data_IF_253475461170
#
_entry.id   IF_253475461170
#
_cell.length_a   1.000
_cell.length_b   1.000
_cell.length_c   1.000
_cell.angle_alpha   90.00
_cell.angle_beta   90.00
_cell.angle_gamma   90.00
#
_symmetry.space_group_name_H-M   'P 1'
#
loop_
_entity.id
_entity.type
_entity.pdbx_description
1 polymer ?
#
# COMPACT_ATOMS: atom_id res chain seq x y z
N UNK A 1 -5.45 -1.92 -9.46
CA UNK A 1 -4.27 -1.83 -8.63
C UNK A 1 -3.80 -0.02 -7.99
N UNK A 2 -5.17 0.20 -7.87
CA UNK A 2 -4.74 1.73 -7.12
C UNK A 2 -4.61 1.13 -5.91
N UNK A 3 -3.49 2.57 -5.51
CA UNK A 3 -2.47 2.44 -4.07
C UNK A 3 -3.51 3.08 -3.29
N UNK A 4 -4.36 2.08 -2.10
CA UNK A 4 -4.22 2.75 -0.77
C UNK A 4 -4.17 1.86 0.56
N UNK A 5 -3.89 2.56 1.21
CA UNK A 5 -4.15 2.54 2.63
C UNK A 5 -5.12 3.22 3.16
N UNK A 6 -6.29 2.61 4.18
CA UNK A 6 -7.30 3.08 4.94
C UNK A 6 -7.97 2.03 5.83
N UNK A 7 -8.83 2.95 6.71
CA UNK A 7 -9.37 2.11 7.84
C UNK A 7 -10.82 2.36 7.88
N UNK A 8 -11.65 1.53 8.41
CA UNK A 8 -12.79 1.53 8.07
C UNK A 8 -13.23 0.52 8.77
N UNK A 9 -14.18 1.13 9.73
CA UNK A 9 -15.08 0.21 11.01
C UNK A 9 -14.19 -0.94 11.43
N UNK A 10 -13.04 -0.72 11.68
CA UNK A 10 -12.14 -1.16 12.67
C UNK A 10 -11.11 -2.42 11.60
N UNK A 11 -11.73 -2.41 10.46
CA UNK A 11 -10.76 -3.17 9.32
C UNK A 11 -9.68 -2.11 8.67
N UNK A 12 -8.36 -2.84 8.73
CA UNK A 12 -7.50 -1.86 7.60
C UNK A 12 -7.16 -2.48 6.25
N UNK A 13 -7.72 -1.92 5.25
CA UNK A 13 -7.91 -2.09 3.78
C UNK A 13 -6.39 -1.71 3.28
N UNK A 14 -5.74 -2.60 2.74
CA UNK A 14 -4.63 -2.44 2.18
C UNK A 14 -4.58 -3.20 0.99
N UNK A 15 -4.32 -1.80 -0.17
CA UNK A 15 -4.37 -2.03 -2.17
C UNK A 15 -2.53 -1.80 -2.09
N UNK A 16 -1.70 -2.38 -2.04
CA UNK A 16 0.28 -2.36 -2.02
C UNK A 16 0.31 -1.50 -3.47
N UNK A 17 -0.53 -1.60 -4.31
CA UNK A 17 -0.36 -1.31 -6.04
C UNK A 17 0.22 -2.40 -6.64
N UNK A 18 1.00 -1.82 -7.64
CA UNK A 18 2.23 -2.71 -8.11
C UNK A 18 3.65 -2.35 -8.01
N UNK A 19 4.52 -3.43 -7.78
CA UNK A 19 5.82 -3.16 -7.60
C UNK A 19 6.48 -3.16 -8.96
N UNK A 20 5.68 -4.11 -10.27
CA UNK A 20 6.27 -4.11 -11.56
C UNK A 20 5.55 -2.79 -12.35
N UNK A 21 6.29 -3.18 -13.62
CA UNK A 21 6.17 -2.12 -14.42
C UNK A 21 5.02 -1.51 -14.25
N UNK A 22 4.87 -0.16 -14.36
CA UNK A 22 3.61 1.18 -14.76
C UNK A 22 2.44 0.17 -15.39
N UNK A 23 1.59 0.17 -14.83
CA UNK A 23 0.03 -0.41 -15.12
C UNK A 23 -0.48 1.22 -15.23
N UNK A 24 -0.90 1.57 -16.93
CA UNK A 24 -1.81 2.72 -17.00
C UNK A 24 -0.33 3.87 -16.18
N UNK A 25 -1.47 5.24 -15.81
CA UNK A 25 -0.85 6.28 -15.10
C UNK A 25 -0.81 6.04 -14.00
N UNK A 26 -0.77 4.61 -13.20
CA UNK A 26 -0.45 4.37 -11.63
C UNK A 26 1.11 4.79 -11.58
N UNK A 27 1.16 4.82 -10.48
CA UNK A 27 2.34 4.80 -9.99
C UNK A 27 2.95 3.10 -9.43
N UNK A 28 4.16 2.88 -9.30
CA UNK A 28 5.09 1.89 -8.98
C UNK A 28 5.14 2.05 -7.54
N UNK A 29 4.17 1.10 -6.77
CA UNK A 29 4.21 0.99 -5.47
C UNK A 29 4.05 -0.05 -5.07
N UNK A 30 4.49 -0.01 -3.17
CA UNK A 30 3.89 -1.18 -2.49
C UNK A 30 4.04 -0.53 -1.13
N UNK A 31 3.26 -1.50 -0.31
CA UNK A 31 2.62 -0.85 0.86
C UNK A 31 3.66 -1.91 1.97
N UNK A 32 4.51 -1.24 3.20
CA UNK A 32 5.04 -1.82 4.31
C UNK A 32 3.76 -1.98 5.55
N UNK A 33 3.48 -3.49 6.18
CA UNK A 33 2.80 -3.66 6.90
C UNK A 33 2.91 -4.10 8.42
N UNK A 34 3.02 -3.63 9.21
CA UNK A 34 3.46 -3.96 11.06
C UNK A 34 2.25 -4.70 11.33
N UNK A 35 3.03 -5.91 11.99
CA UNK A 35 2.34 -6.69 12.78
C UNK A 35 2.73 -6.75 14.25
N UNK A 36 1.86 -7.31 15.24
CA UNK A 36 2.34 -7.39 16.55
C UNK A 36 1.15 -7.24 17.20
N UNK A 37 1.84 -6.87 19.06
CA UNK A 37 0.76 -7.15 20.03
C UNK A 37 -0.34 -5.71 19.97
N UNK A 38 -0.46 -5.08 18.78
CA UNK A 38 -1.27 -4.01 19.14
C UNK A 38 -1.89 -3.88 17.78
N UNK A 39 -2.18 -2.79 17.04
CA UNK A 39 -3.55 -2.50 16.39
C UNK A 39 -2.51 -2.38 14.81
N UNK A 40 -2.61 -3.18 13.71
CA UNK A 40 -1.80 -4.03 12.52
C UNK A 40 -2.41 -1.99 12.20
N UNK A 41 -0.79 -1.69 11.42
CA UNK A 41 -0.30 -0.39 10.58
C UNK A 41 0.07 -0.53 9.40
N UNK A 42 0.11 0.06 8.61
CA UNK A 42 0.42 0.06 6.63
C UNK A 42 0.29 1.12 6.43
N UNK A 43 2.05 1.55 5.91
CA UNK A 43 1.73 2.92 4.94
C UNK A 43 2.16 1.97 3.68
N UNK A 44 1.95 3.04 3.07
CA UNK A 44 2.07 3.57 1.00
C UNK A 44 3.15 3.89 0.76
N UNK A 45 4.04 3.07 0.45
CA UNK A 45 5.38 3.94 -0.36
C UNK A 45 5.78 3.89 -1.85
N UNK A 46 5.74 5.07 -2.76
CA UNK A 46 6.00 5.03 -4.05
C UNK A 46 7.24 4.80 -4.52
N UNK A 47 7.52 3.84 -5.18
CA UNK A 47 9.09 3.61 -6.09
C UNK A 47 9.38 4.75 -6.78
N UNK A 48 10.51 5.10 -6.58
CA UNK A 48 10.98 6.16 -7.87
C UNK A 48 11.66 5.38 -9.00
N UNK A 49 11.30 5.65 -10.69
CA UNK A 49 11.96 4.56 -11.41
C UNK A 49 13.37 5.48 -11.57
N UNK A 50 14.68 5.14 -11.52
CA UNK A 50 15.67 6.02 -11.85
C UNK A 50 16.04 6.19 -13.25
#
# INVERSE_FOLDING_TARGET
HKPLVHARNGVLYINPGSAGPRRFSLPISVAMLWLGDGVPRAQLQQLAVG
#
